data_IF_475278311656
#
_entry.id   IF_475278311656
#
_cell.length_a   1.000
_cell.length_b   1.000
_cell.length_c   1.000
_cell.angle_alpha   90.00
_cell.angle_beta   90.00
_cell.angle_gamma   90.00
#
_symmetry.space_group_name_H-M   'P 1'
#
loop_
_entity.id
_entity.type
_entity.pdbx_description
1 polymer ?
#
# COMPACT_ATOMS: atom_id res chain seq x y z
N UNK A 1 -6.44 -33.13 10.86
CA UNK A 1 -6.20 -33.27 10.04
C UNK A 1 -4.90 -34.09 8.84
N UNK A 2 -4.68 -33.93 7.94
CA UNK A 2 -3.60 -35.03 7.49
C UNK A 2 -2.49 -34.48 7.17
N UNK A 3 -1.57 -35.38 7.61
CA UNK A 3 -0.54 -34.86 7.83
C UNK A 3 0.22 -34.78 6.17
N UNK A 4 0.70 -36.13 5.80
CA UNK A 4 0.69 -36.44 4.32
C UNK A 4 0.22 -35.35 3.38
N UNK A 5 -1.30 -34.84 3.41
CA UNK A 5 -1.68 -34.10 2.35
C UNK A 5 -1.16 -32.52 2.73
N UNK A 6 -0.79 -32.11 4.02
CA UNK A 6 -0.31 -30.92 4.65
C UNK A 6 1.25 -30.68 4.14
N UNK A 7 1.88 -31.89 3.71
CA UNK A 7 3.11 -31.46 3.42
C UNK A 7 3.23 -31.75 1.38
N UNK A 8 2.10 -32.46 0.91
CA UNK A 8 2.11 -32.47 -0.39
C UNK A 8 1.62 -30.34 -0.76
N UNK A 9 1.20 -30.24 0.08
CA UNK A 9 0.65 -28.70 -0.42
C UNK A 9 1.35 -27.76 -0.26
N UNK A 10 2.38 -28.31 0.96
CA UNK A 10 3.78 -27.49 1.39
C UNK A 10 4.75 -27.81 0.10
N UNK A 11 4.70 -29.06 -0.50
CA UNK A 11 5.57 -29.13 -1.78
C UNK A 11 4.65 -28.33 -2.96
N UNK A 12 4.07 -28.37 -2.88
CA UNK A 12 2.99 -27.70 -4.24
C UNK A 12 3.22 -26.46 -4.39
N UNK A 13 3.13 -25.35 -3.15
CA UNK A 13 3.64 -24.44 -2.77
C UNK A 13 4.81 -23.80 -3.29
N UNK A 14 5.67 -24.39 -2.84
CA UNK A 14 7.41 -24.23 -2.82
C UNK A 14 7.61 -24.28 -4.54
N UNK A 15 6.40 -25.65 -5.32
CA UNK A 15 6.93 -25.23 -7.16
C UNK A 15 6.37 -24.41 -7.36
N UNK A 16 5.60 -23.90 -7.00
CA UNK A 16 4.67 -22.92 -7.70
C UNK A 16 5.16 -21.03 -7.37
N UNK A 17 6.07 -21.07 -6.36
CA UNK A 17 6.86 -20.03 -5.88
C UNK A 17 7.88 -20.11 -7.07
N UNK A 18 8.50 -21.30 -7.04
CA UNK A 18 10.15 -21.67 -7.94
C UNK A 18 9.89 -21.57 -9.32
N UNK A 19 8.35 -21.70 -9.73
CA UNK A 19 8.03 -21.49 -11.28
C UNK A 19 7.77 -19.98 -11.65
N UNK A 20 7.83 -19.06 -10.16
CA UNK A 20 7.28 -17.98 -10.35
C UNK A 20 8.71 -17.20 -10.16
N UNK A 21 10.01 -17.92 -10.00
CA UNK A 21 11.26 -16.98 -9.59
C UNK A 21 11.58 -16.56 -8.36
N UNK A 22 10.88 -16.87 -7.11
CA UNK A 22 11.05 -16.91 -6.48
C UNK A 22 11.55 -18.19 -5.57
N UNK A 23 12.49 -17.63 -4.56
CA UNK A 23 13.00 -18.87 -3.88
C UNK A 23 12.10 -19.78 -2.96
N UNK A 24 11.62 -20.44 -3.94
CA UNK A 24 10.33 -21.79 -2.85
C UNK A 24 11.00 -22.10 -2.19
N UNK A 25 12.04 -22.86 -2.08
CA UNK A 25 12.78 -24.13 -1.27
C UNK A 25 13.03 -23.26 -0.05
N UNK A 26 13.57 -21.89 0.08
CA UNK A 26 14.01 -21.13 1.31
C UNK A 26 12.92 -20.30 2.07
N UNK A 27 11.67 -20.24 1.28
CA UNK A 27 10.85 -19.39 2.11
C UNK A 27 10.47 -20.08 3.03
N UNK A 28 9.92 -19.75 4.09
CA UNK A 28 9.24 -19.83 5.07
C UNK A 28 7.62 -19.91 5.28
N UNK A 29 7.47 -21.63 5.22
CA UNK A 29 6.02 -21.64 5.22
C UNK A 29 5.79 -22.19 6.54
N UNK A 30 4.66 -21.14 7.26
CA UNK A 30 4.16 -21.30 8.11
C UNK A 30 2.83 -22.75 8.26
N UNK A 31 2.76 -23.27 9.11
CA UNK A 31 1.55 -24.33 9.41
C UNK A 31 0.42 -23.67 10.24
N UNK A 32 -0.64 -23.41 10.23
CA UNK A 32 -1.47 -23.83 11.54
C UNK A 32 -2.76 -23.71 11.47
N UNK A 33 -3.77 -22.96 12.02
CA UNK A 33 -5.33 -22.97 12.22
C UNK A 33 -5.50 -21.66 12.54
N UNK A 34 -5.91 -20.35 11.94
CA UNK A 34 -5.99 -19.29 12.85
C UNK A 34 -7.50 -19.45 13.40
N UNK A 35 -8.57 -20.15 12.73
CA UNK A 35 -9.57 -20.66 13.44
C UNK A 35 -9.48 -21.18 14.55
N UNK A 36 -8.48 -21.72 15.11
CA UNK A 36 -8.24 -22.81 16.42
C UNK A 36 -7.90 -21.24 17.49
N UNK A 37 -6.77 -20.28 16.71
CA UNK A 37 -6.43 -19.20 17.66
C UNK A 37 -7.44 -18.28 18.02
N UNK A 38 -8.45 -17.78 17.00
CA UNK A 38 -9.38 -17.35 16.73
C UNK A 38 -10.68 -17.33 17.93
N UNK A 39 -11.19 -19.03 18.12
CA UNK A 39 -11.82 -19.48 19.21
C UNK A 39 -11.30 -19.89 20.35
N UNK A 40 -9.99 -19.48 20.79
CA UNK A 40 -9.50 -19.52 21.82
C UNK A 40 -10.15 -18.89 23.02
N UNK A 41 -10.28 -19.46 24.16
CA UNK A 41 -10.37 -18.46 25.26
C UNK A 41 -9.68 -18.83 26.59
N UNK A 42 -8.29 -18.70 25.78
CA UNK A 42 -7.24 -18.87 26.62
C UNK A 42 -6.65 -16.72 26.97
N UNK A 43 -6.13 -16.48 27.20
CA UNK A 43 -5.48 -15.20 28.03
C UNK A 43 -4.03 -15.13 27.69
N UNK A 44 -3.44 -16.30 27.55
CA UNK A 44 -1.95 -16.95 27.73
C UNK A 44 -1.24 -16.53 26.39
N UNK A 45 -0.93 -15.58 26.08
CA UNK A 45 -0.22 -15.47 24.21
C UNK A 45 1.14 -16.42 24.40
N UNK A 46 1.08 -17.26 25.23
CA UNK A 46 2.02 -18.27 24.53
C UNK A 46 0.86 -20.13 25.07
N UNK A 47 0.04 -19.40 24.50
CA UNK A 47 -1.05 -20.82 24.56
C UNK A 47 -1.00 -21.62 22.92
N UNK A 48 -0.98 -22.99 23.31
CA UNK A 48 -0.22 -23.65 22.14
C UNK A 48 -1.19 -23.76 20.86
N UNK A 49 -2.38 -22.91 20.95
CA UNK A 49 -3.37 -22.43 20.13
C UNK A 49 -2.63 -21.16 19.17
N UNK A 50 -2.12 -20.45 19.81
CA UNK A 50 -1.14 -19.04 19.06
C UNK A 50 -0.06 -19.05 18.46
N UNK A 51 1.06 -20.14 18.81
CA UNK A 51 1.58 -20.51 18.28
C UNK A 51 2.25 -20.76 16.82
N UNK A 52 1.07 -21.18 15.92
CA UNK A 52 1.54 -20.92 14.84
C UNK A 52 1.36 -19.00 14.10
N UNK A 53 0.62 -18.25 14.78
CA UNK A 53 0.25 -17.02 14.93
C UNK A 53 1.61 -16.07 15.17
N UNK A 54 2.25 -16.46 16.27
CA UNK A 54 3.52 -15.80 16.67
C UNK A 54 4.08 -16.35 15.71
N UNK A 55 5.05 -17.44 15.46
CA UNK A 55 5.64 -18.05 14.29
C UNK A 55 5.46 -17.05 13.03
N UNK A 56 4.38 -17.23 12.69
CA UNK A 56 4.40 -16.51 10.95
C UNK A 56 4.65 -14.80 11.57
N UNK A 57 4.06 -14.12 12.31
CA UNK A 57 4.56 -12.96 12.94
C UNK A 57 6.32 -12.58 13.16
N UNK A 58 6.75 -13.66 14.09
CA UNK A 58 8.32 -13.34 13.87
C UNK A 58 9.08 -13.81 12.69
N UNK A 59 8.60 -14.78 11.66
CA UNK A 59 8.78 -15.15 10.43
C UNK A 59 8.66 -13.89 9.28
N UNK A 60 7.24 -13.37 9.88
CA UNK A 60 7.22 -11.77 9.25
C UNK A 60 8.67 -10.94 9.17
N UNK A 61 8.60 -10.39 10.79
CA UNK A 61 9.86 -9.30 10.74
C UNK A 61 10.82 -9.78 10.54
N UNK A 62 11.55 -11.02 10.71
CA UNK A 62 12.89 -11.81 10.29
C UNK A 62 13.01 -11.99 8.42
N UNK A 63 12.21 -12.20 8.21
CA UNK A 63 12.29 -13.13 6.57
C UNK A 63 12.17 -11.65 5.70
N UNK A 64 11.57 -10.83 5.57
CA UNK A 64 10.72 -9.43 4.99
C UNK A 64 11.55 -8.23 5.49
N UNK A 65 12.63 -7.90 4.10
CA UNK A 65 13.26 -6.78 4.40
C UNK A 65 12.36 -5.89 4.53
N UNK A 66 12.95 -4.51 5.70
CA UNK A 66 12.43 -3.31 5.80
C UNK A 66 12.53 -2.86 3.89
N UNK A 67 10.99 -2.27 3.52
CA UNK A 67 11.60 -1.44 2.15
C UNK A 67 12.28 -0.27 2.00
N UNK A 68 12.77 0.18 1.26
CA UNK A 68 13.35 1.33 1.04
C UNK A 68 12.88 2.41 0.63
N UNK A 69 12.29 3.33 1.29
CA UNK A 69 11.47 4.48 1.64
C UNK A 69 12.53 5.49 0.93
N UNK A 70 11.74 6.05 -0.44
CA UNK A 70 12.18 7.13 -0.98
C UNK A 70 11.92 8.37 -0.36
N UNK A 71 12.06 8.58 0.77
CA UNK A 71 11.25 9.70 1.61
C UNK A 71 12.24 11.44 1.25
N UNK A 72 13.31 10.77 0.72
CA UNK A 72 14.37 12.27 0.32
C UNK A 72 13.73 13.13 -0.91
N UNK A 73 12.94 12.30 -1.87
CA UNK A 73 12.36 12.56 -3.28
C UNK A 73 11.27 13.86 -3.38
N UNK A 74 11.12 14.16 -4.28
CA UNK A 74 10.05 15.17 -3.84
C UNK A 74 8.63 14.22 -3.97
N UNK A 75 7.55 14.99 -2.96
CA UNK A 75 6.27 14.13 -2.90
C UNK A 75 5.53 13.83 -4.30
N UNK A 76 5.49 12.81 -4.48
CA UNK A 76 4.01 12.28 -5.21
C UNK A 76 3.60 11.00 -4.83
N UNK A 77 2.16 11.18 -5.40
CA UNK A 77 0.44 10.36 -4.84
C UNK A 77 -0.11 10.29 -5.97
N UNK A 78 0.02 8.97 -6.51
CA UNK A 78 -1.00 8.52 -7.48
C UNK A 78 -2.57 8.31 -7.50
N UNK A 79 -3.91 9.30 -7.25
CA UNK A 79 -4.91 9.56 -7.29
C UNK A 79 -5.41 7.92 -7.21
N UNK A 80 -6.08 7.24 -6.33
CA UNK A 80 -6.48 6.15 -6.04
C UNK A 80 -7.83 6.33 -6.44
N UNK A 81 -8.66 7.20 -5.48
CA UNK A 81 -10.13 7.66 -5.43
C UNK A 81 -10.36 8.68 -4.74
N UNK A 82 -11.93 9.56 -5.07
CA UNK A 82 -11.62 10.74 -4.92
C UNK A 82 -13.31 10.96 -4.39
N UNK A 83 -13.81 11.25 -2.66
CA UNK A 83 -14.84 11.40 -2.33
C UNK A 83 -14.74 12.67 -1.33
N UNK A 84 -15.93 12.87 -1.36
CA UNK A 84 -16.34 14.58 -0.84
C UNK A 84 -17.08 14.17 0.58
N UNK A 85 -16.21 15.02 1.71
CA UNK A 85 -16.57 15.00 3.30
C UNK A 85 -17.55 16.08 3.32
N UNK A 86 -18.76 16.12 3.59
CA UNK A 86 -20.06 17.52 3.85
C UNK A 86 -18.93 18.46 4.62
N UNK A 87 -19.79 19.88 4.78
CA UNK A 87 -18.78 20.75 5.21
C UNK A 87 -16.98 20.90 5.57
N UNK A 88 -16.02 19.86 4.70
CA UNK A 88 -14.81 19.96 4.74
C UNK A 88 -14.44 19.96 3.57
N UNK A 89 -15.22 19.20 2.16
CA UNK A 89 -14.23 19.60 1.29
C UNK A 89 -13.90 17.99 0.77
N UNK A 90 -13.00 17.53 -0.24
CA UNK A 90 -12.45 16.79 -1.61
C UNK A 90 -11.41 16.83 -1.15
N UNK A 91 -11.43 15.03 -0.62
CA UNK A 91 -10.54 14.23 -0.13
C UNK A 91 -9.87 13.13 -1.55
N UNK A 92 -8.80 13.29 -1.37
CA UNK A 92 -8.10 12.45 -2.92
C UNK A 92 -7.54 11.40 -1.72
N UNK A 93 -7.61 10.09 -2.04
CA UNK A 93 -6.79 8.79 -1.78
C UNK A 93 -5.63 8.31 -2.79
N UNK A 94 -4.73 7.32 -1.83
CA UNK A 94 -3.65 6.98 -2.70
C UNK A 94 -2.55 6.61 -1.52
N UNK A 95 -1.70 5.71 -2.36
CA UNK A 95 -0.21 5.16 -1.88
C UNK A 95 0.43 6.88 -2.00
N UNK A 96 1.29 6.94 -0.90
CA UNK A 96 2.80 7.98 -1.14
C UNK A 96 3.73 7.15 -1.86
N UNK A 97 4.21 7.09 -3.17
CA UNK A 97 4.98 6.74 -3.94
C UNK A 97 6.33 7.21 -3.13
N UNK A 98 6.80 8.14 -3.35
CA UNK A 98 7.73 8.77 -2.99
C UNK A 98 7.78 10.08 -2.24
N UNK A 99 9.04 10.42 -0.86
CA UNK A 99 8.86 11.85 -0.60
C UNK A 99 7.82 11.76 0.72
N UNK A 100 7.59 12.85 1.06
CA UNK A 100 7.20 13.76 2.40
C UNK A 100 5.93 14.58 2.06
N UNK A 101 5.18 14.53 2.92
CA UNK A 101 3.73 15.64 2.23
C UNK A 101 3.21 16.09 4.14
N UNK A 102 3.49 17.16 4.32
CA UNK A 102 3.21 17.59 5.74
C UNK A 102 1.85 18.06 5.44
N UNK A 103 1.16 18.29 6.43
CA UNK A 103 -0.33 19.13 6.72
C UNK A 103 0.17 20.84 6.45
N UNK A 104 -0.78 21.49 5.49
CA UNK A 104 -0.99 22.24 4.72
C UNK A 104 0.61 22.59 3.62
N UNK A 105 1.05 21.80 3.66
CA UNK A 105 1.93 21.90 2.39
C UNK A 105 0.97 21.78 1.19
N UNK A 106 1.93 23.05 0.37
CA UNK A 106 1.22 22.90 -1.45
C UNK A 106 1.46 21.47 -2.39
N UNK A 107 0.57 21.82 -2.77
CA UNK A 107 0.11 20.39 -3.76
C UNK A 107 -0.24 20.84 -5.38
N UNK A 108 0.68 20.17 -6.32
CA UNK A 108 -0.18 20.02 -7.64
C UNK A 108 -0.96 19.08 -7.99
N UNK A 109 -1.98 19.25 -8.47
CA UNK A 109 -2.80 18.02 -9.06
C UNK A 109 -2.34 17.96 -10.44
N UNK A 110 -1.80 16.96 -11.51
CA UNK A 110 -1.47 16.46 -12.97
C UNK A 110 -1.94 15.51 -13.47
N UNK A 111 -1.70 15.60 -14.26
CA UNK A 111 -2.48 14.63 -15.35
C UNK A 111 -3.84 14.82 -15.84
N UNK A 112 -4.11 13.47 -17.37
CA UNK A 112 -5.34 13.25 -17.23
C UNK A 112 -5.85 14.92 -18.29
N UNK A 113 -5.52 16.29 -17.72
CA UNK A 113 -6.03 17.10 -18.19
C UNK A 113 -4.71 18.53 -18.61
N UNK A 114 -5.14 19.40 -19.61
CA UNK A 114 -3.68 20.35 -20.00
C UNK A 114 -3.53 21.13 -19.03
N UNK A 115 -5.00 21.64 -17.86
CA UNK A 115 -3.99 22.41 -16.95
C UNK A 115 -3.85 22.09 -15.44
N UNK A 116 -2.65 22.13 -14.94
CA UNK A 116 -2.52 21.69 -13.42
C UNK A 116 -3.31 22.68 -12.55
N UNK A 117 -3.86 21.69 -11.59
CA UNK A 117 -4.38 22.79 -10.23
C UNK A 117 -3.83 22.61 -8.92
N UNK A 118 -3.20 23.75 -8.57
CA UNK A 118 -2.45 23.70 -7.04
C UNK A 118 -3.57 24.17 -6.13
N UNK A 119 -3.22 23.12 -4.92
CA UNK A 119 -3.71 23.06 -3.76
C UNK A 119 -2.60 23.21 -2.67
N UNK A 120 -3.60 23.34 -1.42
CA UNK A 120 -3.34 23.04 -0.50
C UNK A 120 -3.74 22.10 0.67
N UNK A 121 -2.98 20.75 1.05
CA UNK A 121 -3.52 19.61 1.91
C UNK A 121 -3.59 20.12 3.31
N UNK A 122 -4.84 20.50 3.76
CA UNK A 122 -5.03 20.81 4.76
C UNK A 122 -5.19 19.57 6.12
N UNK A 123 -5.53 18.10 5.91
CA UNK A 123 -5.55 17.56 6.83
C UNK A 123 -4.95 16.28 6.28
N UNK A 124 -4.31 15.31 6.67
CA UNK A 124 -4.18 14.08 6.27
C UNK A 124 -4.96 12.80 7.33
N UNK A 125 -5.38 11.79 6.58
CA UNK A 125 -5.87 10.60 7.49
C UNK A 125 -5.27 9.39 7.10
N UNK A 126 -4.51 8.34 8.04
CA UNK A 126 -4.69 6.63 7.77
C UNK A 126 -5.74 6.18 8.68
N UNK A 127 -6.19 5.48 8.46
CA UNK A 127 -6.98 3.87 9.17
C UNK A 127 -7.63 4.99 10.30
N UNK A 128 -8.37 6.10 9.76
CA UNK A 128 -8.89 6.93 10.51
C UNK A 128 -8.48 7.86 11.88
N UNK A 129 -6.81 7.84 11.56
CA UNK A 129 -6.18 8.90 12.55
C UNK A 129 -5.28 10.02 11.74
N UNK A 130 -5.84 11.37 12.24
CA UNK A 130 -5.57 12.24 11.62
C UNK A 130 -3.58 12.65 11.64
N UNK A 131 -2.60 12.74 10.80
CA UNK A 131 -1.57 13.05 11.04
C UNK A 131 -1.24 14.29 10.79
N UNK A 132 0.09 14.47 11.43
CA UNK A 132 1.03 15.96 10.75
C UNK A 132 1.79 15.79 9.39
N UNK A 133 1.95 14.47 9.11
CA UNK A 133 2.63 14.41 7.51
C UNK A 133 2.16 12.46 7.64
N UNK A 134 2.57 12.52 5.70
CA UNK A 134 2.98 11.34 5.37
C UNK A 134 3.71 11.34 4.50
N UNK A 135 4.63 9.77 4.62
CA UNK A 135 6.03 9.32 3.82
C UNK A 135 5.65 8.43 2.99
N UNK A 136 6.67 7.86 2.36
CA UNK A 136 6.86 6.89 0.60
C UNK A 136 6.25 5.91 1.60
N UNK A 137 5.30 5.13 0.87
CA UNK A 137 4.71 3.64 1.46
C UNK A 137 3.69 3.95 2.09
N UNK A 138 3.24 4.82 2.55
CA UNK A 138 1.77 5.14 3.23
C UNK A 138 0.47 5.75 2.95
N UNK A 139 -0.55 4.76 2.96
CA UNK A 139 -1.91 4.61 2.16
C UNK A 139 -2.83 5.85 2.99
N UNK A 140 -2.99 6.72 2.35
CA UNK A 140 -3.60 8.53 3.31
C UNK A 140 -4.63 8.90 2.34
N UNK A 141 -5.72 9.26 3.01
CA UNK A 141 -6.54 10.45 2.39
C UNK A 141 -6.09 11.67 3.08
N UNK A 142 -5.57 12.70 1.45
CA UNK A 142 -5.20 13.90 1.80
C UNK A 142 -6.74 14.98 1.58
N UNK A 143 -6.69 15.92 2.32
CA UNK A 143 -8.05 16.96 2.49
C UNK A 143 -7.70 17.88 1.35
N UNK A 144 -8.08 18.32 0.22
CA UNK A 144 -7.74 19.80 -0.38
C UNK A 144 -8.69 20.39 -0.35
N UNK A 145 -7.66 21.96 -0.03
CA UNK A 145 -8.62 23.52 -0.07
C UNK A 145 -9.06 23.61 -1.55
N UNK A 146 -10.40 24.07 -1.75
CA UNK A 146 -11.13 24.43 -2.36
C UNK A 146 -11.27 23.74 -4.03
N UNK A 147 -10.95 22.18 -3.82
CA UNK A 147 -10.49 21.25 -4.80
C UNK A 147 -12.32 20.82 -5.08
N UNK A 148 -13.01 20.95 -6.05
CA UNK A 148 -14.45 20.61 -6.31
C UNK A 148 -13.76 18.81 -6.91
N UNK A 149 -15.10 17.69 -6.62
CA UNK A 149 -14.45 16.56 -6.68
C UNK A 149 -14.50 16.27 -8.41
N UNK A 150 -15.15 17.46 -8.87
CA UNK A 150 -15.05 17.43 -10.53
C UNK A 150 -13.59 17.74 -11.19
N UNK A 151 -13.07 18.12 -10.38
CA UNK A 151 -11.74 19.04 -10.78
C UNK A 151 -10.54 18.04 -10.59
N UNK A 152 -10.76 16.73 -9.81
CA UNK A 152 -9.76 15.81 -9.24
C UNK A 152 -10.08 14.38 -9.62
N UNK A 153 -9.84 13.23 -10.40
CA UNK A 153 -10.16 12.13 -10.89
C UNK A 153 -8.61 11.38 -10.63
N UNK A 154 -9.22 9.68 -10.55
CA UNK A 154 -8.37 8.54 -10.46
C UNK A 154 -7.53 8.69 -11.76
N UNK A 155 -6.46 8.86 -11.23
CA UNK A 155 -5.20 8.49 -12.47
C UNK A 155 -4.46 10.05 -12.78
N UNK A 156 -4.94 10.75 -11.95
CA UNK A 156 -4.13 11.91 -11.76
C UNK A 156 -3.31 11.49 -10.39
N UNK A 157 -2.36 12.69 -10.69
CA UNK A 157 -0.96 12.58 -9.73
C UNK A 157 -1.15 13.79 -8.81
N UNK A 158 -1.24 13.44 -7.13
CA UNK A 158 -0.63 14.92 -6.43
C UNK A 158 1.21 15.18 -6.38
N UNK A 159 1.35 16.06 -6.52
CA UNK A 159 3.35 16.16 -6.27
C UNK A 159 3.18 17.06 -5.94
N UNK A 160 4.53 17.82 -5.38
CA UNK A 160 5.58 18.63 -5.32
C UNK A 160 5.12 19.95 -6.50
N UNK A 161 4.32 21.20 -6.10
CA UNK A 161 4.55 21.84 -7.62
C UNK A 161 5.43 22.24 -8.27
N UNK A 162 5.47 22.22 -9.32
CA UNK A 162 6.64 22.04 -10.65
C UNK A 162 7.53 20.73 -10.38
N UNK A 163 7.48 19.92 -9.39
CA UNK A 163 8.29 18.41 -9.90
C UNK A 163 8.58 17.36 -10.37
N UNK A 164 6.91 17.54 -11.20
CA UNK A 164 6.87 16.44 -12.38
C UNK A 164 5.92 17.33 -13.45
N UNK A 165 6.40 16.86 -14.64
CA UNK A 165 5.11 16.86 -15.91
C UNK A 165 4.78 16.00 -17.06
N UNK A 166 3.49 15.72 -16.74
CA UNK A 166 2.85 14.76 -17.55
C UNK A 166 3.42 14.72 -18.89
N UNK A 167 3.79 13.52 -19.93
CA UNK A 167 4.62 12.67 -21.24
C UNK A 167 3.69 12.19 -21.84
N UNK A 168 3.60 13.02 -23.30
CA UNK A 168 3.25 12.51 -24.05
C UNK A 168 3.99 11.00 -24.71
N UNK A 169 5.32 10.51 -24.68
CA UNK A 169 5.85 9.70 -25.59
C UNK A 169 6.58 9.16 -24.14
N UNK A 170 6.82 8.00 -24.57
CA UNK A 170 7.74 7.18 -23.61
C UNK A 170 7.81 5.69 -24.26
N UNK A 171 8.77 5.09 -23.56
CA UNK A 171 9.41 3.60 -23.37
C UNK A 171 8.90 2.88 -22.46
N UNK A 172 8.36 1.63 -22.62
CA UNK A 172 8.16 0.60 -21.25
C UNK A 172 8.19 -0.35 -21.89
N UNK A 173 8.48 -1.14 -20.70
CA UNK A 173 8.36 -2.88 -20.79
C UNK A 173 7.23 -3.31 -20.88
N UNK A 174 6.56 -4.13 -21.56
CA UNK A 174 5.56 -5.08 -21.15
C UNK A 174 5.47 -6.55 -21.37
N UNK A 175 4.78 -6.74 -20.37
CA UNK A 175 4.65 -8.45 -19.89
C UNK A 175 3.05 -8.68 -20.25
N UNK A 176 2.80 -9.56 -21.30
CA UNK A 176 1.77 -10.51 -21.20
C UNK A 176 1.41 -11.18 -21.02
N UNK A 177 0.56 -11.59 -20.01
CA UNK A 177 -0.15 -12.70 -19.32
C UNK A 177 -0.54 -13.94 -20.56
N UNK A 178 -0.05 -14.74 -20.37
CA UNK A 178 -0.54 -16.14 -21.22
C UNK A 178 -2.27 -16.01 -21.08
N UNK A 179 -3.28 -16.34 -22.46
CA UNK A 179 -4.31 -16.96 -21.77
C UNK A 179 -3.84 -18.55 -21.62
N UNK A 180 -4.41 -18.60 -20.25
CA UNK A 180 -5.16 -20.01 -19.95
C UNK A 180 -6.49 -19.69 -19.53
#
# INVERSE_FOLDING_TARGET
>A
DDEELLELVEMEIRETLSSYEFPGDDIPVIKGSALNALISESNDPAAPEYACIKELMDAVDSYIPTPDRKADLPFLMPVEDVFTISGRGTVATGRVERGVINKNDKVQIVGLREENVETTVTDIEMFHKLLDYAEAGDNIGALLRGVDKKSIERGQVLCKPNSIKPLTKFAGQVYVLSKE
#
